data_IF_556015389941
#
_entry.id   IF_556015389941
#
_cell.length_a   1.000
_cell.length_b   1.000
_cell.length_c   1.000
_cell.angle_alpha   90.00
_cell.angle_beta   90.00
_cell.angle_gamma   90.00
#
_symmetry.space_group_name_H-M   'P 1'
#
loop_
_entity.id
_entity.type
_entity.pdbx_description
1 polymer ?
#
# COMPACT_ATOMS: atom_id res chain seq x y z
N UNK A 1 10.19 8.89 22.69
CA UNK A 1 11.36 8.05 21.81
C UNK A 1 12.81 8.75 23.17
N UNK A 2 13.54 8.27 23.74
CA UNK A 2 14.65 8.98 24.67
C UNK A 2 15.13 9.08 23.65
N UNK A 3 15.57 10.89 23.56
CA UNK A 3 16.26 11.67 22.88
C UNK A 3 17.78 12.03 23.00
N UNK A 4 18.58 11.17 21.63
CA UNK A 4 19.82 10.75 21.83
C UNK A 4 20.59 12.40 22.57
N UNK A 5 21.09 11.60 23.83
CA UNK A 5 22.02 12.82 24.47
C UNK A 5 23.06 13.34 23.75
N UNK A 6 23.04 14.47 23.46
CA UNK A 6 24.73 15.13 22.92
C UNK A 6 25.74 14.41 23.82
N UNK A 7 26.54 14.52 22.69
CA UNK A 7 27.98 14.17 23.26
C UNK A 7 28.76 14.80 24.21
N UNK A 8 28.66 16.12 24.16
CA UNK A 8 28.97 17.29 24.82
C UNK A 8 28.36 17.37 26.31
N UNK A 9 26.87 16.74 26.56
CA UNK A 9 26.47 16.53 27.94
C UNK A 9 27.01 15.43 28.61
N UNK A 10 26.90 14.47 27.70
CA UNK A 10 27.49 13.14 28.42
C UNK A 10 29.39 13.11 28.94
N UNK A 11 30.02 14.09 28.07
CA UNK A 11 31.54 14.56 28.62
C UNK A 11 31.24 15.68 29.78
N UNK A 12 30.43 16.35 29.71
CA UNK A 12 30.20 17.19 31.56
C UNK A 12 29.69 16.27 32.23
N UNK A 13 28.90 15.19 32.32
CA UNK A 13 28.55 14.81 33.36
C UNK A 13 30.05 13.26 33.58
N UNK A 14 30.51 13.05 32.72
CA UNK A 14 31.54 12.02 32.83
C UNK A 14 33.28 12.73 33.09
N UNK A 15 33.49 13.80 32.65
CA UNK A 15 34.47 14.28 32.74
C UNK A 15 35.01 15.89 32.24
N UNK A 16 34.07 16.39 32.84
CA UNK A 16 34.28 17.94 32.49
C UNK A 16 35.67 18.05 32.46
N UNK A 17 35.99 18.84 31.28
CA UNK A 17 37.33 19.53 30.73
C UNK A 17 37.47 21.50 31.75
N UNK A 18 38.72 21.96 31.48
CA UNK A 18 38.62 23.13 32.66
C UNK A 18 37.56 24.26 31.67
N UNK A 19 37.80 24.17 30.07
CA UNK A 19 37.17 24.62 29.09
C UNK A 19 36.01 23.81 27.97
N UNK A 20 34.85 24.35 28.37
CA UNK A 20 33.86 23.64 27.50
C UNK A 20 32.71 24.82 26.65
N UNK A 21 32.60 24.43 25.79
CA UNK A 21 31.79 26.10 25.13
C UNK A 21 30.82 24.49 24.32
N UNK A 22 29.43 24.72 25.35
CA UNK A 22 28.48 23.73 24.73
C UNK A 22 27.32 24.63 23.58
N UNK A 23 26.52 24.36 22.63
CA UNK A 23 25.71 24.56 21.91
C UNK A 23 24.25 23.78 22.36
N UNK A 24 23.69 24.55 23.15
CA UNK A 24 22.08 24.24 23.29
C UNK A 24 21.28 25.16 22.64
N UNK A 25 20.41 24.41 22.38
CA UNK A 25 19.08 24.63 21.30
C UNK A 25 17.79 25.27 22.24
N UNK A 26 17.98 26.19 23.17
CA UNK A 26 17.07 27.01 23.65
C UNK A 26 15.48 26.56 22.87
N UNK A 27 14.78 25.87 23.29
CA UNK A 27 13.21 25.70 22.10
C UNK A 27 12.03 26.06 23.63
N UNK A 28 12.66 26.45 24.70
CA UNK A 28 11.49 27.41 25.86
C UNK A 28 10.30 26.29 25.99
N UNK A 29 8.71 26.44 26.00
CA UNK A 29 8.27 25.71 26.00
C UNK A 29 7.58 25.36 24.95
N UNK A 30 8.20 25.47 23.87
CA UNK A 30 8.01 24.51 22.59
C UNK A 30 7.21 23.21 22.31
N UNK A 31 5.90 23.58 21.62
CA UNK A 31 5.48 22.23 22.10
C UNK A 31 5.64 21.94 20.52
N UNK A 32 6.14 20.32 20.29
CA UNK A 32 6.92 19.68 19.08
C UNK A 32 5.81 19.00 18.51
N UNK A 33 5.60 20.07 17.38
CA UNK A 33 4.33 19.93 16.35
C UNK A 33 5.20 18.10 15.88
N UNK A 34 4.23 17.50 16.20
CA UNK A 34 4.09 16.19 15.60
C UNK A 34 2.98 16.13 14.40
N UNK A 35 3.32 15.74 13.35
CA UNK A 35 2.44 15.41 12.19
C UNK A 35 2.01 14.28 12.17
N UNK A 36 0.87 13.70 12.44
CA UNK A 36 0.18 12.26 12.25
C UNK A 36 -0.31 12.03 10.90
N UNK A 37 -0.01 11.70 10.26
CA UNK A 37 -0.01 11.12 8.87
C UNK A 37 -1.67 10.49 8.72
N UNK A 38 -2.62 10.92 8.13
CA UNK A 38 -3.67 10.44 7.49
C UNK A 38 -4.17 9.12 6.76
N UNK A 39 -4.46 8.17 7.29
CA UNK A 39 -4.01 7.12 6.58
C UNK A 39 -5.66 6.47 6.24
N UNK A 40 -5.99 6.38 5.09
CA UNK A 40 -7.11 5.46 4.35
C UNK A 40 -6.89 4.10 4.23
N UNK A 41 -7.63 3.01 5.20
CA UNK A 41 -7.49 1.39 4.76
C UNK A 41 -9.30 1.04 4.50
N UNK A 42 -9.43 0.81 2.89
CA UNK A 42 -10.24 0.40 2.11
C UNK A 42 -10.23 -0.89 1.63
N UNK A 43 -11.10 -1.64 1.86
CA UNK A 43 -11.22 -3.01 2.17
C UNK A 43 -12.85 -3.12 1.59
N UNK A 44 -12.87 -4.68 0.24
CA UNK A 44 -13.98 -4.90 -0.78
C UNK A 44 -13.09 -6.41 -1.31
N UNK A 45 -14.19 -6.64 -2.06
CA UNK A 45 -13.86 -7.79 -2.82
C UNK A 45 -13.02 -6.91 -4.43
N UNK A 46 -12.02 -7.72 -4.08
CA UNK A 46 -11.25 -6.85 -5.81
C UNK A 46 -10.52 -7.81 -6.67
N UNK A 47 -11.09 -9.33 -6.22
CA UNK A 47 -10.36 -10.38 -7.09
C UNK A 47 -11.19 -11.22 -7.66
N UNK A 48 -12.90 -11.25 -7.98
CA UNK A 48 -13.61 -11.96 -8.39
C UNK A 48 -13.75 -13.21 -7.98
N UNK A 49 -13.44 -13.61 -9.00
CA UNK A 49 -13.37 -15.06 -9.22
C UNK A 49 -11.81 -15.91 -9.17
N UNK A 50 -11.04 -16.17 -7.89
CA UNK A 50 -9.79 -16.27 -8.02
C UNK A 50 -9.48 -17.80 -8.26
N UNK A 51 -8.29 -18.12 -9.49
CA UNK A 51 -7.98 -19.42 -9.62
C UNK A 51 -7.56 -20.01 -8.86
N UNK A 52 -6.78 -19.45 -7.63
CA UNK A 52 -6.02 -19.95 -6.39
C UNK A 52 -6.94 -19.60 -5.32
N UNK A 53 -6.98 -20.38 -4.44
CA UNK A 53 -7.73 -20.39 -3.31
C UNK A 53 -7.17 -18.97 -2.31
N UNK A 54 -8.02 -18.06 -1.99
CA UNK A 54 -7.64 -16.97 -1.02
C UNK A 54 -6.98 -16.86 -0.08
N UNK A 55 -5.74 -16.92 0.45
CA UNK A 55 -5.37 -16.68 2.07
C UNK A 55 -6.69 -16.20 3.31
N UNK A 56 -6.80 -17.08 4.09
CA UNK A 56 -7.43 -16.66 5.22
C UNK A 56 -7.34 -15.38 5.67
N UNK A 57 -8.47 -14.65 5.87
CA UNK A 57 -8.74 -13.45 6.14
C UNK A 57 -7.59 -12.54 7.23
N UNK A 58 -7.76 -12.88 8.10
CA UNK A 58 -6.14 -12.94 9.16
C UNK A 58 -4.44 -12.30 8.86
N UNK A 59 -4.64 -13.32 7.61
CA UNK A 59 -3.29 -13.20 7.18
C UNK A 59 -3.14 -12.39 6.01
N UNK A 60 -4.29 -12.08 5.69
CA UNK A 60 -4.08 -10.71 4.76
C UNK A 60 -3.71 -9.41 5.41
N UNK A 61 -2.52 -8.96 4.42
CA UNK A 61 -1.94 -7.22 5.48
C UNK A 61 -2.79 -6.54 4.12
N UNK A 62 -2.73 -5.26 4.50
CA UNK A 62 -2.97 -3.85 3.81
C UNK A 62 -2.10 -3.78 2.81
N UNK A 63 -1.93 -3.80 1.86
CA UNK A 63 -0.97 -2.72 0.57
C UNK A 63 -0.83 -1.97 0.44
N UNK A 64 -0.38 -0.87 0.93
CA UNK A 64 0.30 0.48 0.24
C UNK A 64 -0.21 0.59 -1.08
N UNK A 65 -1.41 1.43 -1.54
CA UNK A 65 -1.78 1.89 -2.77
C UNK A 65 -1.11 3.18 -3.24
N UNK A 66 -0.20 3.64 -4.45
CA UNK A 66 -0.62 5.18 -4.82
C UNK A 66 -0.43 5.25 -6.00
N UNK A 67 -0.28 6.29 -7.11
CA UNK A 67 -0.55 6.78 -8.28
C UNK A 67 0.73 5.83 -8.80
N UNK A 68 1.72 5.58 -8.43
CA UNK A 68 2.83 4.86 -9.14
C UNK A 68 2.63 3.26 -9.44
N UNK A 69 2.12 2.73 -8.39
CA UNK A 69 2.54 1.17 -7.38
C UNK A 69 0.94 0.52 -8.21
N UNK A 70 -0.11 1.36 -8.41
CA UNK A 70 -0.94 0.62 -8.54
C UNK A 70 -1.78 -0.56 -9.71
N UNK A 71 -0.72 -0.73 -10.32
CA UNK A 71 -1.05 -1.44 -11.55
C UNK A 71 0.07 -2.95 -11.15
N UNK A 72 0.89 -2.85 -10.35
CA UNK A 72 1.66 -3.64 -9.65
C UNK A 72 0.52 -4.42 -8.55
N UNK A 73 0.48 -3.55 -7.53
CA UNK A 73 -0.55 -4.34 -7.13
C UNK A 73 -1.74 -4.81 -7.80
N UNK A 74 -2.31 -4.03 -8.54
CA UNK A 74 -3.54 -5.25 -9.15
C UNK A 74 -3.13 -6.43 -9.81
N UNK A 75 -1.74 -6.74 -10.55
CA UNK A 75 -0.89 -7.81 -11.21
C UNK A 75 -0.70 -8.46 -10.39
N UNK A 76 -0.38 -8.04 -8.76
CA UNK A 76 -0.13 -8.79 -7.47
C UNK A 76 -1.26 -10.13 -6.92
N UNK A 77 -2.18 -8.93 -7.20
CA UNK A 77 -3.74 -9.55 -6.65
C UNK A 77 -4.46 -10.06 -7.71
N UNK A 78 -4.34 -10.33 -8.70
CA UNK A 78 -4.65 -11.19 -10.04
C UNK A 78 -6.05 -11.27 -10.89
N UNK A 79 -6.76 -10.03 -10.46
CA UNK A 79 -8.59 -10.58 -10.76
C UNK A 79 -8.73 -11.01 -11.90
N UNK A 80 -9.71 -12.05 -11.62
CA UNK A 80 -10.25 -12.92 -12.47
C UNK A 80 -11.51 -12.74 -12.30
N UNK A 81 -12.36 -13.00 -13.48
CA UNK A 81 -13.48 -13.18 -14.06
C UNK A 81 -13.66 -14.44 -14.94
N UNK A 82 -14.25 -15.49 -14.20
CA UNK A 82 -14.96 -16.12 -15.11
C UNK A 82 -16.36 -16.78 -15.44
N UNK A 83 -17.34 -16.28 -16.54
CA UNK A 83 -19.19 -16.26 -16.59
C UNK A 83 -18.88 -17.22 -17.73
N UNK A 84 -20.12 -17.73 -18.07
CA UNK A 84 -20.88 -18.51 -19.27
C UNK A 84 -21.56 -17.02 -19.45
N UNK A 85 -21.24 -16.44 -20.68
CA UNK A 85 -22.12 -14.97 -22.00
C UNK A 85 -22.93 -15.57 -23.25
N UNK A 86 -24.68 -14.91 -23.03
CA UNK A 86 -24.81 -15.15 -24.18
C UNK A 86 -23.96 -15.12 -25.71
N UNK A 87 -24.15 -15.99 -26.71
CA UNK A 87 -23.86 -15.61 -27.85
C UNK A 87 -24.38 -15.48 -28.90
N UNK A 88 -23.62 -13.46 -29.20
CA UNK A 88 -24.60 -12.89 -30.23
C UNK A 88 -23.71 -12.73 -31.25
N UNK A 89 -22.79 -13.93 -31.85
CA UNK A 89 -21.76 -13.89 -32.78
C UNK A 89 -22.85 -15.07 -33.37
N UNK A 90 -23.42 -15.76 -32.97
CA UNK A 90 -23.81 -16.99 -34.09
C UNK A 90 -25.62 -17.31 -34.35
N UNK A 91 -26.00 -16.17 -33.08
CA UNK A 91 -27.61 -16.36 -32.78
C UNK A 91 -28.36 -17.09 -32.85
N UNK A 92 -27.60 -18.47 -32.37
CA UNK A 92 -27.85 -19.86 -31.94
C UNK A 92 -28.70 -20.38 -30.42
N UNK A 93 -28.48 -19.12 -29.48
CA UNK A 93 -28.86 -19.17 -28.35
C UNK A 93 -28.04 -20.23 -27.53
N UNK A 94 -26.86 -20.12 -28.08
CA UNK A 94 -25.66 -20.86 -27.58
C UNK A 94 -24.92 -20.14 -26.42
N UNK A 95 -24.10 -20.55 -25.46
CA UNK A 95 -23.82 -19.37 -24.54
C UNK A 95 -21.97 -19.39 -24.93
N UNK A 96 -21.37 -18.52 -24.42
CA UNK A 96 -19.72 -18.15 -24.67
C UNK A 96 -18.85 -18.35 -23.45
N UNK A 97 -18.19 -19.39 -22.79
CA UNK A 97 -17.82 -18.90 -21.62
C UNK A 97 -16.40 -18.11 -22.19
N UNK A 98 -16.59 -17.18 -21.04
CA UNK A 98 -15.42 -15.68 -21.37
C UNK A 98 -14.55 -16.21 -20.06
N UNK A 99 -13.39 -16.20 -19.73
CA UNK A 99 -12.51 -15.63 -19.22
C UNK A 99 -11.51 -14.99 -18.75
N UNK A 100 -10.95 -13.68 -18.00
CA UNK A 100 -10.55 -12.79 -18.28
C UNK A 100 -9.85 -12.81 -16.88
N UNK A 101 -8.21 -12.18 -17.06
CA UNK A 101 -7.54 -11.82 -16.08
C UNK A 101 -7.07 -10.81 -16.19
N UNK A 102 -7.23 -10.00 -15.63
CA UNK A 102 -6.31 -8.07 -15.14
C UNK A 102 -5.29 -8.28 -14.74
N UNK A 103 -4.07 -7.11 -15.14
CA UNK A 103 -3.26 -6.95 -14.54
C UNK A 103 -2.60 -5.72 -14.42
N UNK A 104 -3.00 -4.57 -15.06
CA UNK A 104 -3.47 -3.15 -15.33
C UNK A 104 -4.72 -2.34 -15.88
N UNK A 105 -5.13 -1.54 -15.51
CA UNK A 105 -6.58 -0.71 -15.43
C UNK A 105 -6.81 -0.68 -16.90
N UNK A 106 -5.85 -0.53 -17.66
CA UNK A 106 -6.03 -0.59 -19.23
C UNK A 106 -7.09 -1.68 -19.58
N UNK A 107 -6.65 -3.22 -19.04
CA UNK A 107 -7.19 -4.09 -19.62
C UNK A 107 -8.55 -4.44 -19.21
N UNK A 108 -9.28 -3.19 -18.81
CA UNK A 108 -10.68 -3.38 -18.22
C UNK A 108 -11.35 -2.52 -20.21
N UNK A 109 -10.29 -1.19 -20.81
CA UNK A 109 -10.53 -1.32 -21.42
C UNK A 109 -11.23 -2.21 -22.94
N UNK A 110 -11.97 -2.10 -23.56
CA UNK A 110 -12.75 -2.80 -24.94
C UNK A 110 -12.03 -3.38 -25.22
N UNK A 111 -11.06 -2.63 -25.75
CA UNK A 111 -10.15 -3.05 -26.98
C UNK A 111 -8.72 -4.11 -26.37
N UNK A 112 -8.90 -4.29 -24.95
CA UNK A 112 -8.21 -5.00 -24.24
C UNK A 112 -8.94 -6.71 -24.10
N UNK A 113 -10.15 -6.65 -24.05
CA UNK A 113 -11.29 -7.37 -23.99
C UNK A 113 -11.41 -8.16 -24.97
N UNK A 114 -11.61 -7.76 -26.44
CA UNK A 114 -12.21 -8.46 -27.52
C UNK A 114 -10.69 -9.14 -28.06
#
# INVERSE_FOLDING_TARGET
MPKKESLQHRIDRVRPPRIQITYDVEVGNAIELKELPFVVGVMGDFVGKPEDALPALKNRKFVEIDRDNFDQVMAGMKPRLAYNVDNKLQNDGSKVGVELKFKSIEDFEPDNIV
#
